data_IF_799623375910
#
_entry.id   IF_799623375910
#
_cell.length_a   1.000
_cell.length_b   1.000
_cell.length_c   1.000
_cell.angle_alpha   90.00
_cell.angle_beta   90.00
_cell.angle_gamma   90.00
#
_symmetry.space_group_name_H-M   'P 1'
#
loop_
_entity.id
_entity.type
_entity.pdbx_description
1 polymer ?
#
# COMPACT_ATOMS: atom_id res chain seq x y z
N UNK A 1 27.21 4.04 7.90
CA UNK A 1 26.93 4.19 6.90
C UNK A 1 26.15 3.18 6.37
N UNK A 2 24.82 4.06 5.60
CA UNK A 2 23.31 3.43 5.07
C UNK A 2 24.11 1.86 4.26
N UNK A 3 23.17 0.87 5.18
CA UNK A 3 23.32 -0.52 4.17
C UNK A 3 22.31 -0.30 3.18
N UNK A 4 22.66 0.03 2.09
CA UNK A 4 21.56 -0.18 0.83
C UNK A 4 21.47 -1.67 -0.08
N UNK A 5 20.05 -2.25 -0.08
CA UNK A 5 20.73 -3.90 -0.60
C UNK A 5 19.40 -3.79 -2.10
N UNK A 6 19.86 -3.92 -2.76
CA UNK A 6 19.08 -4.40 -4.06
C UNK A 6 18.53 -5.69 -3.45
N UNK A 7 17.20 -6.09 -3.05
CA UNK A 7 16.43 -7.06 -3.16
C UNK A 7 16.26 -7.95 -4.43
N UNK A 8 15.82 -7.09 -5.38
CA UNK A 8 15.18 -7.77 -6.43
C UNK A 8 14.97 -6.71 -7.92
N UNK A 9 16.11 -6.46 -8.47
CA UNK A 9 16.85 -5.89 -9.69
C UNK A 9 15.26 -5.34 -10.22
N UNK A 10 14.66 -6.10 -11.02
CA UNK A 10 13.48 -5.89 -11.55
C UNK A 10 14.11 -6.73 -12.97
N UNK A 11 13.14 -7.13 -14.17
CA UNK A 11 13.45 -6.92 -15.08
C UNK A 11 13.89 -5.53 -15.93
N UNK A 12 15.54 -5.99 -16.56
CA UNK A 12 15.96 -5.34 -17.50
C UNK A 12 15.18 -5.02 -18.57
N UNK A 13 14.08 -4.08 -18.45
CA UNK A 13 13.31 -3.68 -20.29
C UNK A 13 14.30 -2.92 -20.93
N UNK A 14 14.09 -3.12 -22.22
CA UNK A 14 14.76 -1.92 -23.13
C UNK A 14 14.34 -0.46 -22.27
N UNK A 15 15.67 0.43 -22.64
CA UNK A 15 15.88 1.56 -21.93
C UNK A 15 14.87 2.31 -21.33
N UNK A 16 13.59 2.46 -22.16
CA UNK A 16 12.04 3.51 -21.74
C UNK A 16 11.51 2.76 -20.60
N UNK A 17 11.39 1.36 -19.90
CA UNK A 17 10.74 0.76 -19.02
C UNK A 17 11.58 0.95 -17.75
N UNK A 18 11.01 1.42 -16.77
CA UNK A 18 11.11 1.54 -15.17
C UNK A 18 10.38 0.54 -14.88
N UNK A 19 11.20 -0.39 -13.85
CA UNK A 19 10.21 -1.33 -13.27
C UNK A 19 9.57 -0.78 -11.90
N UNK A 20 8.50 -1.08 -11.50
CA UNK A 20 7.46 -0.59 -10.35
C UNK A 20 8.66 -0.91 -9.14
N UNK A 21 8.67 0.11 -8.13
CA UNK A 21 9.90 0.10 -7.71
C UNK A 21 9.12 -0.03 -6.29
N UNK A 22 9.43 -0.86 -5.04
CA UNK A 22 9.36 -0.93 -4.08
C UNK A 22 10.55 -0.43 -3.20
N UNK A 23 10.32 0.65 -2.04
CA UNK A 23 10.95 0.58 -0.99
C UNK A 23 11.11 0.31 -0.07
N UNK A 24 12.07 -0.80 0.78
CA UNK A 24 11.44 -0.78 2.19
C UNK A 24 12.84 -0.71 3.25
N UNK A 25 12.69 0.60 4.49
CA UNK A 25 13.22 1.15 4.94
C UNK A 25 13.16 1.19 6.07
N UNK A 26 13.91 0.66 7.11
CA UNK A 26 14.24 0.74 8.45
C UNK A 26 13.85 2.18 9.04
N UNK A 27 12.58 2.78 9.78
CA UNK A 27 12.31 4.13 9.85
C UNK A 27 13.53 4.43 11.03
N UNK A 28 13.96 5.90 11.03
CA UNK A 28 14.97 6.05 11.79
C UNK A 28 14.41 6.83 13.24
N UNK A 29 13.51 8.09 12.89
CA UNK A 29 13.42 8.35 14.01
C UNK A 29 11.23 8.31 13.63
N UNK A 30 11.27 8.49 14.93
CA UNK A 30 9.39 8.61 14.85
C UNK A 30 9.24 10.13 15.29
N UNK A 31 8.71 11.03 14.71
CA UNK A 31 7.46 11.69 15.79
C UNK A 31 6.55 11.48 16.35
N UNK A 32 6.85 11.86 17.51
CA UNK A 32 6.18 11.64 18.91
C UNK A 32 5.74 12.89 19.58
N UNK A 33 4.58 13.00 19.33
CA UNK A 33 4.01 14.64 19.92
C UNK A 33 3.99 14.43 21.29
N UNK A 34 4.22 13.16 22.20
CA UNK A 34 3.94 13.10 23.49
C UNK A 34 5.37 13.13 24.41
N UNK A 35 6.72 12.69 23.44
CA UNK A 35 7.81 13.00 23.99
C UNK A 35 7.73 14.23 23.89
N UNK A 36 8.77 14.81 25.33
CA UNK A 36 9.51 16.47 25.48
C UNK A 36 10.10 16.99 24.01
N UNK A 37 10.65 16.27 23.57
CA UNK A 37 11.44 16.00 22.15
C UNK A 37 10.97 16.29 21.37
N UNK A 38 9.63 16.01 21.12
CA UNK A 38 8.74 15.98 19.33
C UNK A 38 9.09 14.77 18.90
N UNK A 39 10.55 13.96 18.89
CA UNK A 39 11.33 12.88 18.78
C UNK A 39 11.47 11.44 19.21
N UNK A 40 11.67 10.66 18.97
CA UNK A 40 12.14 9.73 19.51
C UNK A 40 12.94 8.86 18.55
N UNK A 41 13.95 8.25 18.90
CA UNK A 41 14.76 6.51 18.31
C UNK A 41 13.50 5.71 18.00
N UNK A 42 13.73 5.01 16.70
CA UNK A 42 13.08 4.00 16.51
C UNK A 42 13.34 2.87 16.79
N UNK A 43 13.31 2.05 17.73
CA UNK A 43 13.69 0.64 18.15
C UNK A 43 14.50 0.09 16.78
N UNK A 44 13.74 -0.14 15.70
CA UNK A 44 14.02 -0.95 14.53
C UNK A 44 15.72 -0.56 14.21
N UNK A 45 16.12 0.50 14.06
CA UNK A 45 17.71 0.90 13.98
C UNK A 45 18.44 0.10 14.69
N UNK A 46 17.85 -0.75 15.61
CA UNK A 46 18.89 -1.48 16.48
C UNK A 46 19.20 -3.26 16.26
N UNK A 47 17.93 -3.25 15.35
CA UNK A 47 17.43 -4.48 15.11
C UNK A 47 17.03 -5.05 13.63
N UNK A 48 18.66 -5.01 13.07
CA UNK A 48 18.52 -4.95 11.32
C UNK A 48 18.14 -6.88 10.85
N UNK A 49 18.04 -8.10 11.84
CA UNK A 49 17.36 -9.19 11.65
C UNK A 49 16.16 -9.02 11.94
N UNK A 50 15.60 -8.14 12.55
CA UNK A 50 14.00 -7.80 12.46
C UNK A 50 13.43 -7.27 11.61
N UNK A 51 14.52 -6.39 11.07
CA UNK A 51 13.86 -5.83 9.32
C UNK A 51 13.93 -6.37 8.30
N UNK A 52 15.26 -7.31 8.23
CA UNK A 52 15.05 -8.30 6.94
C UNK A 52 13.87 -9.25 7.00
N UNK A 53 13.41 -9.73 8.45
CA UNK A 53 12.87 -10.53 8.11
C UNK A 53 11.20 -10.56 8.28
N UNK A 54 11.15 -9.08 8.43
CA UNK A 54 9.89 -8.01 8.39
C UNK A 54 9.56 -7.64 6.80
N UNK A 55 10.79 -7.67 5.93
CA UNK A 55 11.32 -7.18 4.87
C UNK A 55 10.67 -8.35 4.18
N UNK A 56 11.16 -9.40 4.32
CA UNK A 56 11.04 -10.93 3.57
C UNK A 56 9.23 -11.29 3.51
N UNK A 57 8.68 -11.39 5.04
CA UNK A 57 7.66 -11.54 5.29
C UNK A 57 6.38 -10.73 4.49
N UNK A 58 6.54 -9.11 4.57
CA UNK A 58 5.88 -8.02 3.15
C UNK A 58 6.10 -8.77 1.79
N UNK A 59 7.07 -8.62 1.69
CA UNK A 59 7.58 -9.25 -0.15
C UNK A 59 6.68 -10.47 -0.29
N UNK A 60 6.71 -11.82 0.48
CA UNK A 60 5.84 -12.89 0.24
C UNK A 60 4.50 -12.89 0.65
N UNK A 61 4.22 -11.83 1.00
CA UNK A 61 2.26 -10.85 1.76
C UNK A 61 2.27 -10.69 0.26
N UNK A 62 2.87 -9.57 -0.44
CA UNK A 62 2.66 -8.44 -1.22
C UNK A 62 2.62 -9.67 -3.04
N UNK A 63 2.80 -10.73 -2.76
CA UNK A 63 3.47 -11.13 -4.02
C UNK A 63 2.65 -12.73 -4.13
N UNK A 64 1.58 -12.58 -3.06
CA UNK A 64 1.23 -14.07 -3.06
C UNK A 64 1.56 -15.49 -2.80
N UNK A 65 2.46 -15.24 -1.85
CA UNK A 65 3.29 -16.58 -1.85
C UNK A 65 3.32 -17.09 0.21
N UNK A 66 2.47 -16.40 0.68
CA UNK A 66 1.85 -16.51 2.24
C UNK A 66 1.59 -17.89 2.05
N UNK A 67 1.39 -19.27 3.00
CA UNK A 67 1.10 -19.92 3.27
C UNK A 67 -1.12 -20.26 3.09
N UNK A 68 -1.45 -20.68 1.60
CA UNK A 68 -2.61 -20.66 1.40
C UNK A 68 -2.97 -19.15 1.38
N UNK A 69 -2.56 -18.40 0.91
CA UNK A 69 -2.91 -17.28 0.34
C UNK A 69 -3.87 -17.19 -0.91
N UNK A 70 -4.65 -16.28 -0.89
CA UNK A 70 -5.65 -16.08 -2.16
C UNK A 70 -5.18 -15.53 -2.80
N UNK A 71 -4.80 -14.17 -2.74
CA UNK A 71 -4.54 -13.10 -3.84
C UNK A 71 -3.23 -13.47 -3.92
N UNK A 72 -3.48 -13.13 -5.55
CA UNK A 72 -1.69 -13.73 -6.22
C UNK A 72 -1.44 -12.74 -7.32
N UNK A 73 -2.30 -11.37 -7.56
CA UNK A 73 -2.43 -10.81 -8.80
C UNK A 73 -1.40 -10.39 -8.97
N UNK A 74 0.32 -10.07 -8.18
CA UNK A 74 1.26 -9.18 -8.12
C UNK A 74 2.41 -10.87 -8.22
N UNK A 75 1.75 -11.63 -7.94
CA UNK A 75 2.63 -13.50 -7.80
C UNK A 75 3.75 -13.33 -9.44
N UNK A 76 2.68 -13.36 -10.70
CA UNK A 76 3.39 -13.54 -12.02
C UNK A 76 3.99 -12.72 -12.55
N UNK A 77 3.86 -11.24 -11.72
CA UNK A 77 4.69 -9.81 -12.68
C UNK A 77 5.83 -10.02 -11.27
N UNK A 78 6.37 -10.67 -10.02
CA UNK A 78 7.20 -10.53 -8.94
C UNK A 78 8.46 -10.13 -9.51
N UNK A 79 8.58 -10.66 -10.97
CA UNK A 79 10.04 -10.74 -11.21
C UNK A 79 10.39 -8.99 -12.00
N UNK A 80 9.04 -8.52 -12.09
CA UNK A 80 8.73 -7.00 -13.02
C UNK A 80 8.91 -6.01 -11.86
N UNK A 81 9.01 -6.45 -10.84
CA UNK A 81 9.40 -5.11 -9.62
C UNK A 81 10.82 -4.76 -9.80
N UNK A 82 11.16 -3.87 -8.87
CA UNK A 82 12.43 -3.75 -8.47
C UNK A 82 11.85 -3.64 -6.86
N UNK A 83 13.01 -4.35 -5.97
CA UNK A 83 12.69 -4.14 -4.77
C UNK A 83 13.89 -3.54 -3.86
N UNK A 84 14.43 -2.44 -3.19
CA UNK A 84 15.41 -2.33 -2.48
C UNK A 84 14.74 -2.08 -1.30
N UNK A 85 16.16 -2.62 -0.39
CA UNK A 85 16.20 -2.17 1.79
C UNK A 85 16.67 -1.38 1.45
N UNK A 86 16.65 -0.63 2.97
CA UNK A 86 17.67 0.66 3.10
C UNK A 86 17.48 0.65 4.46
N UNK A 87 18.53 0.11 5.28
CA UNK A 87 18.80 -0.22 6.80
C UNK A 87 20.32 1.15 7.32
N UNK A 88 19.97 1.93 7.57
CA UNK A 88 21.03 3.32 7.89
C UNK A 88 20.04 3.64 9.49
N UNK A 89 20.66 3.14 10.29
CA UNK A 89 21.09 3.53 11.60
C UNK A 89 22.40 4.87 12.21
N UNK A 90 22.12 5.34 11.52
CA UNK A 90 23.18 6.93 11.46
C UNK A 90 22.87 7.79 11.50
N UNK A 91 21.35 7.93 10.86
CA UNK A 91 20.89 8.79 10.85
C UNK A 91 20.58 10.13 11.60
N UNK A 92 20.61 11.39 11.56
CA UNK A 92 20.75 11.85 12.86
C UNK A 92 19.44 12.61 13.20
N UNK A 93 18.97 12.56 14.80
CA UNK A 93 17.96 13.06 15.09
C UNK A 93 17.50 14.24 14.15
N UNK A 94 16.37 14.31 12.99
CA UNK A 94 16.10 16.09 12.48
C UNK A 94 14.44 15.27 11.71
N UNK A 95 13.55 16.36 11.91
CA UNK A 95 12.54 16.68 11.09
C UNK A 95 12.38 15.79 9.83
N UNK A 96 13.56 16.37 8.96
CA UNK A 96 13.63 15.28 7.42
C UNK A 96 14.15 13.54 7.81
N UNK A 97 14.66 13.69 8.91
CA UNK A 97 14.82 11.95 9.38
C UNK A 97 13.58 11.19 9.97
N UNK A 98 12.36 11.94 10.50
CA UNK A 98 11.50 11.16 11.37
C UNK A 98 10.30 10.51 9.96
N UNK A 99 10.34 9.54 9.15
CA UNK A 99 9.45 9.32 8.23
C UNK A 99 7.80 9.09 9.13
N UNK A 100 8.07 8.74 10.04
CA UNK A 100 6.55 8.16 11.28
C UNK A 100 6.28 8.49 12.08
N UNK A 101 4.82 9.33 12.08
CA UNK A 101 4.61 9.94 13.31
C UNK A 101 3.51 9.07 14.00
N UNK A 102 3.36 9.36 15.12
CA UNK A 102 2.12 8.61 15.96
C UNK A 102 0.76 9.88 16.36
N UNK A 103 0.10 8.79 15.67
CA UNK A 103 -1.40 9.74 15.93
C UNK A 103 -1.96 9.51 17.27
N UNK A 104 -3.31 9.91 17.81
CA UNK A 104 -3.70 9.33 19.07
C UNK A 104 -4.99 8.28 19.05
N UNK A 105 -4.86 7.50 18.31
CA UNK A 105 -5.42 6.17 18.53
C UNK A 105 -4.60 4.64 18.25
N UNK A 106 -3.02 5.02 18.56
CA UNK A 106 -2.50 3.74 18.56
C UNK A 106 -1.94 3.33 17.07
N UNK A 107 -2.01 4.23 15.92
CA UNK A 107 -1.45 4.17 14.82
C UNK A 107 -0.45 4.80 14.75
N UNK A 108 0.94 4.26 13.96
CA UNK A 108 1.60 4.68 12.56
C UNK A 108 1.35 5.28 11.86
N UNK A 109 1.72 6.45 11.83
CA UNK A 109 1.43 7.13 10.19
C UNK A 109 2.56 7.11 9.87
N UNK A 110 2.45 7.10 8.14
CA UNK A 110 3.44 7.97 7.67
C UNK A 110 3.23 9.46 7.12
N UNK A 111 4.60 9.92 7.68
CA UNK A 111 4.80 11.59 7.15
C UNK A 111 5.34 11.59 5.96
N UNK A 112 4.17 12.08 4.71
CA UNK A 112 4.50 11.30 3.57
C UNK A 112 5.48 12.60 2.57
N UNK A 113 5.22 13.96 3.04
CA UNK A 113 6.02 14.74 2.60
C UNK A 113 7.40 14.61 3.20
N UNK A 114 8.28 13.77 3.73
CA UNK A 114 9.05 13.52 4.42
C UNK A 114 9.89 12.58 3.31
N UNK A 115 8.91 11.28 2.98
CA UNK A 115 9.83 10.27 2.05
C UNK A 115 10.86 10.81 0.72
N UNK A 116 10.04 11.66 -0.08
CA UNK A 116 10.66 11.84 -1.25
C UNK A 116 11.97 12.74 -1.08
N UNK A 117 12.05 13.65 -0.27
CA UNK A 117 13.39 14.22 -0.13
C UNK A 117 14.56 13.25 0.77
N UNK A 118 13.87 12.05 1.74
CA UNK A 118 14.95 11.14 2.09
C UNK A 118 15.21 10.26 1.38
N UNK A 119 14.79 10.02 0.78
CA UNK A 119 14.69 8.83 -0.57
C UNK A 119 16.24 9.43 -1.60
N UNK A 120 15.90 11.10 -1.75
CA UNK A 120 17.01 12.10 -2.84
C UNK A 120 18.37 11.97 -2.03
N UNK A 121 18.56 11.87 -0.74
CA UNK A 121 19.82 11.65 0.06
C UNK A 121 20.72 10.25 -0.21
N UNK A 122 19.85 9.28 -0.86
CA UNK A 122 20.45 8.06 -0.68
C UNK A 122 20.76 7.56 -2.42
N UNK A 123 22.28 7.17 -2.32
CA UNK A 123 22.93 6.88 -3.50
C UNK A 123 22.89 5.81 -3.75
N UNK A 124 22.02 4.75 -4.96
CA UNK A 124 22.40 3.60 -5.50
C UNK A 124 23.25 3.01 -6.89
N UNK A 125 24.35 2.77 -6.36
CA UNK A 125 25.13 1.92 -7.46
C UNK A 125 24.40 1.66 -8.26
N UNK A 126 24.84 2.74 -9.84
CA UNK A 126 24.01 2.10 -11.20
C UNK A 126 22.46 2.77 -11.14
N UNK A 127 21.78 2.94 -10.77
CA UNK A 127 20.51 3.42 -10.29
C UNK A 127 20.53 4.94 -10.27
N UNK A 128 22.03 5.56 -8.90
CA UNK A 128 21.77 7.37 -9.10
C UNK A 128 20.87 7.68 -7.94
N UNK A 129 19.73 8.42 -7.57
CA UNK A 129 19.54 8.79 -6.50
C UNK A 129 18.12 7.88 -6.38
N UNK A 130 17.94 7.20 -5.25
CA UNK A 130 16.54 6.34 -5.13
C UNK A 130 15.35 6.90 -5.27
N UNK A 131 14.41 6.20 -5.63
CA UNK A 131 13.15 6.99 -6.71
C UNK A 131 12.31 5.57 -6.30
N UNK A 132 11.04 6.03 -5.90
CA UNK A 132 9.80 5.01 -5.24
C UNK A 132 8.79 4.86 -5.94
N UNK A 133 7.80 3.97 -5.73
CA UNK A 133 6.40 4.05 -6.56
C UNK A 133 5.42 3.56 -5.31
N UNK A 134 6.60 2.89 -3.86
CA UNK A 134 5.55 2.57 -2.86
C UNK A 134 6.99 2.62 -2.03
N UNK A 135 7.20 3.06 -1.02
CA UNK A 135 7.80 2.89 0.52
C UNK A 135 6.59 2.08 1.48
N UNK A 136 7.57 1.65 2.41
CA UNK A 136 7.15 0.69 3.22
C UNK A 136 8.46 1.40 4.21
N UNK A 137 7.94 2.49 5.56
CA UNK A 137 8.93 2.49 6.43
C UNK A 137 8.30 1.65 7.63
N UNK A 138 9.28 0.49 8.16
CA UNK A 138 9.31 -0.47 8.91
C UNK A 138 9.55 0.24 10.30
N UNK A 139 9.05 -0.10 11.25
CA UNK A 139 8.96 0.83 12.40
C UNK A 139 8.86 -0.27 13.57
N UNK A 140 9.73 -0.38 15.24
CA UNK A 140 9.46 -1.17 16.20
C UNK A 140 8.80 0.10 16.92
N UNK A 141 8.09 0.92 16.98
CA UNK A 141 7.26 1.94 18.00
C UNK A 141 7.07 0.89 19.22
N UNK A 142 7.13 1.15 20.13
CA UNK A 142 6.57 0.20 21.68
C UNK A 142 5.50 0.78 22.18
N UNK A 143 4.90 2.11 21.75
CA UNK A 143 3.79 2.69 21.79
C UNK A 143 2.54 2.30 21.01
N UNK A 144 2.80 2.23 19.48
CA UNK A 144 1.95 2.34 18.49
C UNK A 144 2.01 1.31 17.30
N UNK A 145 0.98 0.14 17.49
CA UNK A 145 1.22 -1.35 16.81
C UNK A 145 0.26 -1.45 15.57
N UNK A 146 -0.74 -0.75 15.50
CA UNK A 146 -1.20 0.04 14.40
C UNK A 146 -0.80 0.51 12.99
N UNK A 147 -0.53 -0.78 11.83
CA UNK A 147 -0.31 0.19 10.42
C UNK A 147 -1.12 0.95 9.70
N UNK A 148 -0.33 1.48 8.76
CA UNK A 148 -1.15 2.89 7.95
C UNK A 148 -0.64 3.35 6.80
N UNK A 149 -1.24 3.81 5.95
CA UNK A 149 -0.64 4.21 3.97
C UNK A 149 -1.42 5.41 4.47
N UNK A 150 -0.77 6.20 2.92
CA UNK A 150 -1.08 7.23 1.92
C UNK A 150 -1.01 7.00 0.82
N UNK A 151 -1.75 7.05 -0.36
CA UNK A 151 -2.02 7.29 -1.33
C UNK A 151 -1.04 8.00 -2.09
N UNK A 152 -0.74 7.38 -3.27
CA UNK A 152 0.56 8.12 -4.56
C UNK A 152 -0.13 9.51 -4.71
N UNK A 153 0.89 10.78 -4.69
CA UNK A 153 0.88 11.75 -5.39
C UNK A 153 0.90 11.34 -6.66
N UNK A 154 0.26 11.49 -8.04
CA UNK A 154 0.91 11.45 -9.06
C UNK A 154 1.13 12.60 -9.94
N UNK A 155 2.38 12.58 -10.73
CA UNK A 155 2.69 13.74 -11.60
C UNK A 155 1.60 13.87 -12.71
N UNK A 156 0.82 15.06 -12.46
CA UNK A 156 -0.42 15.64 -13.39
C UNK A 156 0.79 15.96 -14.79
N UNK A 157 2.00 16.31 -14.77
CA UNK A 157 2.34 17.24 -16.17
C UNK A 157 2.72 15.84 -16.55
N UNK A 158 3.04 14.71 -16.20
CA UNK A 158 3.34 13.82 -17.03
C UNK A 158 2.25 12.74 -17.94
N UNK A 159 2.10 12.56 -19.18
CA UNK A 159 0.77 11.57 -19.73
C UNK A 159 1.03 9.99 -19.10
N UNK A 160 0.02 10.19 -19.30
CA UNK A 160 -0.77 8.46 -18.47
C UNK A 160 -1.76 7.80 -19.40
N UNK A 161 -2.06 5.99 -18.89
CA UNK A 161 -3.07 5.85 -19.54
C UNK A 161 -4.30 6.47 -19.35
N UNK A 162 -4.69 6.89 -20.10
CA UNK A 162 -6.66 7.33 -19.83
C UNK A 162 -7.22 5.92 -18.96
N UNK A 163 -8.63 6.06 -18.42
CA UNK A 163 -9.64 5.04 -17.95
C UNK A 163 -10.96 6.00 -17.79
N UNK A 164 -11.94 5.00 -17.48
CA UNK A 164 -13.33 5.78 -17.23
C UNK A 164 -14.08 4.83 -16.68
N UNK A 165 -14.48 5.53 -15.09
CA UNK A 165 -15.52 4.71 -14.52
C UNK A 165 -16.38 6.09 -13.83
N UNK A 166 -17.52 4.87 -14.29
CA UNK A 166 -18.65 5.94 -13.88
C UNK A 166 -19.00 7.45 -14.88
N UNK A 167 -18.45 7.09 -16.12
CA UNK A 167 -18.44 8.04 -17.52
C UNK A 167 -17.53 9.00 -17.04
N UNK A 168 -16.98 9.05 -16.04
CA UNK A 168 -15.79 10.04 -15.65
C UNK A 168 -14.41 9.57 -15.82
N UNK A 169 -13.34 10.18 -17.19
CA UNK A 169 -12.42 9.96 -17.08
C UNK A 169 -11.44 10.30 -16.25
N UNK A 170 -10.51 9.28 -15.95
CA UNK A 170 -9.43 9.41 -15.14
C UNK A 170 -8.21 9.03 -15.51
N UNK A 171 -6.74 9.09 -15.39
CA UNK A 171 -5.19 8.93 -15.61
C UNK A 171 -4.60 7.83 -14.99
N UNK A 172 -4.13 6.96 -15.26
CA UNK A 172 -2.67 6.25 -14.92
C UNK A 172 -1.78 7.11 -15.29
N UNK A 173 -1.43 7.49 -13.79
CA UNK A 173 0.15 8.61 -14.13
C UNK A 173 1.10 7.50 -14.06
N UNK A 174 2.41 7.41 -15.16
CA UNK A 174 3.25 6.43 -14.99
C UNK A 174 4.52 6.94 -13.25
N UNK A 175 4.20 7.93 -13.44
CA UNK A 175 5.30 8.96 -12.44
C UNK A 175 4.51 9.83 -10.98
N UNK A 176 5.19 9.63 -9.95
CA UNK A 176 4.61 10.42 -8.82
C UNK A 176 5.33 11.38 -8.29
N UNK A 177 5.31 12.71 -7.92
CA UNK A 177 5.71 13.55 -7.03
C UNK A 177 6.02 13.19 -5.43
N UNK A 178 5.15 12.34 -4.88
CA UNK A 178 5.35 11.73 -3.67
C UNK A 178 4.76 10.25 -3.64
N UNK A 179 5.81 9.28 -3.57
CA UNK A 179 5.39 7.58 -3.52
C UNK A 179 4.50 7.42 -2.82
N UNK A 180 3.18 6.24 -2.74
CA UNK A 180 2.84 5.59 -1.51
C UNK A 180 3.48 5.45 -0.81
N UNK A 181 2.88 5.58 0.20
CA UNK A 181 4.04 5.69 1.54
C UNK A 181 3.15 4.38 2.99
N UNK A 182 3.74 3.62 3.50
CA UNK A 182 3.24 2.97 4.55
C UNK A 182 4.32 2.92 5.37
N UNK A 183 3.71 3.28 6.74
CA UNK A 183 3.80 3.08 8.10
C UNK A 183 3.51 1.62 8.35
N UNK A 184 4.34 0.74 8.73
CA UNK A 184 4.30 -0.50 9.13
C UNK A 184 5.11 -1.16 9.93
N UNK A 185 4.20 -1.73 11.40
CA UNK A 185 5.02 -1.82 12.45
C UNK A 185 5.12 -3.02 12.82
N UNK A 186 6.41 -3.70 13.55
CA UNK A 186 7.05 -4.53 13.03
C UNK A 186 6.20 -6.36 13.58
N UNK A 187 5.14 -6.40 14.27
CA UNK A 187 4.06 -6.51 14.40
C UNK A 187 3.19 -7.11 14.01
N UNK A 188 2.97 -6.32 12.53
CA UNK A 188 2.47 -6.85 11.42
C UNK A 188 2.45 -7.56 11.11
N UNK A 189 1.21 -8.66 10.45
CA UNK A 189 1.07 -9.95 10.47
C UNK A 189 0.10 -10.39 9.55
N UNK A 190 0.11 -11.41 8.71
CA UNK A 190 -0.78 -12.07 7.60
C UNK A 190 -0.83 -11.16 6.84
N UNK A 191 -1.68 -10.79 6.30
CA UNK A 191 -1.97 -10.06 4.51
C UNK A 191 -2.21 -8.33 5.00
N UNK A 192 -1.36 -7.54 5.95
CA UNK A 192 -1.28 -6.35 6.81
C UNK A 192 -0.89 -5.55 5.18
N UNK A 193 1.04 -6.21 5.11
CA UNK A 193 1.43 -5.66 4.11
C UNK A 193 0.62 -5.17 2.41
N UNK A 194 -0.45 -6.43 2.16
CA UNK A 194 -0.89 -6.23 1.26
C UNK A 194 -1.80 -5.32 1.00
N UNK A 195 -2.73 -5.46 1.93
CA UNK A 195 -3.89 -3.93 2.47
C UNK A 195 -3.28 -3.12 2.50
N UNK A 196 -2.02 -2.26 3.28
CA UNK A 196 -1.54 -1.08 3.20
C UNK A 196 -0.62 -1.14 1.53
N UNK A 197 -0.37 -2.04 0.87
CA UNK A 197 0.43 -1.53 -0.57
C UNK A 197 -0.96 -1.19 -1.37
N UNK A 198 -2.02 -1.90 -1.18
CA UNK A 198 -3.22 -1.29 -1.45
C UNK A 198 -3.44 0.02 -2.05
N UNK A 199 -3.49 0.34 -0.63
CA UNK A 199 -3.48 1.92 -0.38
C UNK A 199 -2.33 2.63 -1.30
N UNK A 200 -1.84 2.38 -0.43
CA UNK A 200 -0.39 3.26 -1.19
C UNK A 200 0.28 2.90 -2.67
N UNK A 201 -0.41 1.68 -3.39
CA UNK A 201 -0.19 1.85 -4.85
C UNK A 201 -1.51 2.46 -5.55
N UNK A 202 -2.51 3.26 -4.82
CA UNK A 202 -3.54 3.95 -5.31
C UNK A 202 -3.31 4.98 -5.51
N UNK A 203 -4.05 6.01 -5.97
CA UNK A 203 -3.47 7.51 -5.96
C UNK A 203 -4.84 8.60 -5.07
N UNK A 204 -4.30 9.57 -4.77
CA UNK A 204 -4.93 10.95 -4.49
C UNK A 204 -6.25 11.33 -5.19
N UNK A 205 -5.22 11.61 -6.43
CA UNK A 205 -6.29 12.25 -7.69
C UNK A 205 -7.09 11.49 -8.29
N UNK A 206 -5.95 9.91 -8.96
CA UNK A 206 -6.49 9.08 -10.04
C UNK A 206 -6.77 8.03 -9.46
N UNK A 207 -7.96 8.23 -8.15
CA UNK A 207 -8.46 6.87 -7.51
C UNK A 207 -7.67 6.34 -6.52
N UNK A 208 -8.18 6.43 -5.37
CA UNK A 208 -7.79 6.14 -3.79
C UNK A 208 -8.67 4.62 -3.44
N UNK A 209 -7.81 3.99 -3.01
CA UNK A 209 -8.56 2.32 -2.93
C UNK A 209 -8.59 3.06 -1.34
N UNK A 210 -9.66 2.53 -0.72
CA UNK A 210 -9.76 2.72 0.91
C UNK A 210 -10.35 2.09 2.03
N UNK A 211 -10.35 1.63 2.74
CA UNK A 211 -10.72 0.54 3.62
C UNK A 211 -12.22 0.44 3.47
N UNK A 212 -12.59 -0.53 3.13
CA UNK A 212 -14.16 -0.70 3.12
C UNK A 212 -15.06 -1.33 4.77
N UNK A 213 -13.75 -1.30 6.00
CA UNK A 213 -14.83 -1.55 7.12
C UNK A 213 -14.97 -0.35 7.94
N UNK A 214 -15.13 1.28 7.27
CA UNK A 214 -15.53 2.19 8.00
C UNK A 214 -16.86 2.89 6.87
N UNK A 215 -17.69 3.23 7.09
CA UNK A 215 -18.84 3.77 6.77
C UNK A 215 -18.18 5.17 6.52
N UNK A 216 -18.42 5.43 5.26
CA UNK A 216 -18.18 6.80 4.47
C UNK A 216 -18.24 6.76 3.03
N UNK A 217 -17.03 7.73 2.70
CA UNK A 217 -16.87 8.67 1.12
C UNK A 217 -16.97 7.41 0.00
N UNK A 218 -16.68 8.33 -0.67
CA UNK A 218 -16.13 7.19 -1.69
C UNK A 218 -15.20 7.18 -2.33
N UNK A 219 -14.66 5.65 -2.82
CA UNK A 219 -12.90 5.60 -3.60
C UNK A 219 -13.18 4.66 -4.69
N UNK A 220 -11.94 4.13 -5.39
CA UNK A 220 -12.24 3.29 -6.24
C UNK A 220 -13.00 1.65 -6.15
N UNK A 221 -12.86 1.52 -4.87
CA UNK A 221 -13.20 0.06 -4.43
C UNK A 221 -14.91 0.49 -3.43
N UNK A 222 -15.18 1.27 -2.72
CA UNK A 222 -16.44 1.79 -2.00
C UNK A 222 -16.89 2.98 -2.81
N UNK A 223 -18.37 2.57 -2.97
CA UNK A 223 -19.89 3.87 -3.19
C UNK A 223 -20.60 3.88 -1.78
N UNK A 224 -21.65 5.28 -2.26
CA UNK A 224 -22.63 5.19 -1.16
C UNK A 224 -24.01 4.98 -2.00
N UNK A 225 -24.80 4.64 -0.95
CA UNK A 225 -26.15 4.34 -1.79
C UNK A 225 -27.19 3.41 -0.77
N UNK A 226 -28.60 3.35 -0.73
CA UNK A 226 -29.33 2.71 -0.17
C UNK A 226 -30.53 2.76 -0.72
N UNK A 227 -31.46 1.71 -1.33
CA UNK A 227 -31.02 0.50 -0.80
C UNK A 227 -29.86 -0.33 -1.59
N UNK A 228 -28.84 -0.72 -1.54
CA UNK A 228 -27.74 -1.60 -2.24
C UNK A 228 -28.24 -1.38 -3.49
N UNK A 229 -26.98 -0.91 -4.72
CA UNK A 229 -27.77 -0.78 -6.34
C UNK A 229 -27.09 -2.24 -6.39
N UNK A 230 -27.78 -2.56 -7.45
CA UNK A 230 -27.39 -4.10 -8.37
C UNK A 230 -26.09 -3.76 -8.82
N UNK A 231 -25.58 -2.39 -9.24
CA UNK A 231 -24.70 -1.98 -10.18
C UNK A 231 -23.54 -1.35 -9.06
N UNK A 232 -22.56 -1.76 -9.16
CA UNK A 232 -21.07 -0.83 -8.12
C UNK A 232 -20.90 0.16 -9.14
N UNK A 233 -20.23 0.02 -10.56
CA UNK A 233 -19.27 1.11 -11.73
C UNK A 233 -19.41 0.10 -12.53
N UNK A 234 -19.58 1.36 -13.75
CA UNK A 234 -18.68 0.73 -14.90
C UNK A 234 -17.32 1.33 -15.06
N UNK A 235 -16.25 0.28 -15.47
CA UNK A 235 -14.91 0.71 -15.76
C UNK A 235 -14.38 0.31 -16.88
N UNK A 236 -14.01 1.28 -17.67
CA UNK A 236 -13.58 0.97 -19.05
C UNK A 236 -14.50 0.16 -19.64
N UNK A 237 -15.65 0.58 -19.32
CA UNK A 237 -17.09 -0.10 -20.21
C UNK A 237 -17.21 -1.17 -19.59
N UNK A 238 -16.30 -2.15 -18.36
CA UNK A 238 -16.71 -3.70 -18.17
C UNK A 238 -17.99 -2.75 -16.54
N UNK A 239 -18.87 -3.44 -16.58
CA UNK A 239 -19.86 -3.48 -15.78
C UNK A 239 -19.45 -4.49 -14.62
N UNK A 240 -19.32 -3.79 -13.15
CA UNK A 240 -18.84 -4.56 -11.83
C UNK A 240 -20.35 -5.04 -11.08
N UNK A 241 -20.35 -5.42 -10.67
CA UNK A 241 -21.73 -5.78 -9.84
C UNK A 241 -21.32 -5.29 -8.13
N UNK A 242 -22.62 -4.60 -7.75
CA UNK A 242 -22.44 -4.70 -5.96
C UNK A 242 -22.20 -5.70 -5.54
N UNK A 243 -21.85 -6.03 -4.25
CA UNK A 243 -21.91 -6.84 -3.28
C UNK A 243 -23.08 -7.11 -2.75
N UNK A 244 -23.56 -8.28 -2.69
CA UNK A 244 -24.84 -8.71 -1.90
C UNK A 244 -24.80 -8.57 -0.32
N UNK A 245 -23.15 -8.84 0.26
CA UNK A 245 -22.84 -9.19 1.60
C UNK A 245 -21.45 -8.83 1.07
N UNK A 246 -20.84 -9.26 2.57
CA UNK A 246 -19.30 -8.32 2.80
C UNK A 246 -18.14 -9.39 2.49
N UNK A 247 -19.08 -10.45 2.32
CA UNK A 247 -18.04 -12.09 2.32
C UNK A 247 -18.09 -12.78 3.79
N UNK A 248 -17.35 -14.22 3.86
CA UNK A 248 -17.59 -14.79 5.01
C UNK A 248 -18.57 -14.53 6.12
N UNK A 249 -18.23 -14.00 7.35
CA UNK A 249 -19.45 -13.71 8.16
C UNK A 249 -20.05 -12.27 8.14
N UNK A 250 -19.40 -11.22 7.38
CA UNK A 250 -20.04 -10.31 7.31
C UNK A 250 -20.96 -9.63 6.58
N UNK A 251 -21.71 -8.82 7.10
CA UNK A 251 -22.62 -8.33 6.63
C UNK A 251 -22.43 -6.64 6.52
N UNK A 252 -23.52 -5.86 5.94
CA UNK A 252 -23.76 -4.29 5.89
C UNK A 252 -24.11 -4.20 7.35
N UNK A 253 -23.42 -3.57 7.90
CA UNK A 253 -23.99 -3.01 9.28
C UNK A 253 -25.68 -2.20 8.79
N UNK A 254 -26.59 -2.24 9.69
CA UNK A 254 -27.77 -1.16 9.06
C UNK A 254 -27.85 0.04 9.29
N UNK A 255 -26.65 0.50 9.79
CA UNK A 255 -26.51 2.03 10.09
C UNK A 255 -26.00 2.30 8.93
N UNK A 256 -24.72 1.72 7.79
CA UNK A 256 -24.14 2.20 6.47
C UNK A 256 -24.62 2.67 5.73
N UNK A 257 -24.17 3.69 5.35
CA UNK A 257 -24.88 4.22 3.98
C UNK A 257 -23.60 3.56 2.54
N UNK A 258 -22.46 2.92 2.87
CA UNK A 258 -21.77 2.64 1.85
C UNK A 258 -22.14 1.40 1.80
N UNK A 259 -21.23 1.13 0.15
CA UNK A 259 -21.37 -0.48 -0.28
C UNK A 259 -20.02 -0.78 -1.27
N UNK A 260 -20.31 -1.91 -1.52
CA UNK A 260 -18.81 -2.04 -2.16
C UNK A 260 -18.59 -3.45 -3.40
N UNK A 261 -17.79 -3.06 -4.32
CA UNK A 261 -17.71 -4.06 -5.75
C UNK A 261 -18.01 -5.89 -5.07
N UNK A 262 -18.52 -6.03 -5.74
CA UNK A 262 -18.62 -7.70 -5.70
C UNK A 262 -17.29 -8.58 -5.78
N UNK A 263 -17.00 -9.22 -4.76
CA UNK A 263 -16.07 -10.45 -4.42
C UNK A 263 -15.90 -11.26 -5.44
N UNK A 264 -14.29 -11.87 -5.22
CA UNK A 264 -13.82 -12.96 -6.06
C UNK A 264 -14.44 -13.72 -5.71
N UNK A 265 -14.35 -14.28 -4.47
CA UNK A 265 -14.88 -15.47 -3.55
C UNK A 265 -15.67 -14.56 -2.42
N UNK A 266 -16.97 -15.25 -1.96
CA UNK A 266 -17.98 -14.87 -0.94
C UNK A 266 -17.85 -15.10 0.49
N UNK A 267 -16.98 -16.48 0.37
CA UNK A 267 -16.93 -17.36 1.43
C UNK A 267 -15.57 -16.09 2.18
N UNK A 268 -15.15 -15.37 1.75
CA UNK A 268 -14.26 -14.75 2.35
C UNK A 268 -14.59 -12.72 2.46
N UNK A 269 -13.80 -11.96 3.04
CA UNK A 269 -14.19 -10.71 2.60
C UNK A 269 -12.76 -10.02 1.58
N UNK A 270 -13.15 -8.99 1.66
CA UNK A 270 -12.07 -8.61 0.45
C UNK A 270 -10.60 -7.78 0.87
N UNK A 271 -10.09 -7.71 0.84
CA UNK A 271 -8.35 -7.72 1.44
C UNK A 271 -8.84 -6.09 1.92
N UNK A 272 -9.34 -5.47 1.59
CA UNK A 272 -9.40 -4.14 1.64
C UNK A 272 -10.41 -3.87 3.15
N UNK A 273 -11.19 -4.78 3.21
CA UNK A 273 -12.13 -4.99 4.49
C UNK A 273 -11.68 -5.74 5.46
N UNK A 274 -12.50 -5.49 6.68
CA UNK A 274 -12.32 -6.23 8.02
C UNK A 274 -12.01 -7.86 7.91
N UNK A 275 -11.04 -8.20 6.77
CA UNK A 275 -10.27 -9.57 6.63
C UNK A 275 -9.91 -10.43 7.91
N UNK A 276 -9.36 -9.50 8.96
CA UNK A 276 -9.60 -10.23 10.36
C UNK A 276 -10.95 -11.59 10.56
N UNK A 277 -11.78 -10.83 9.94
CA UNK A 277 -13.39 -11.67 10.26
C UNK A 277 -13.44 -12.87 9.18
N UNK A 278 -12.41 -13.01 8.09
CA UNK A 278 -12.46 -14.47 7.45
C UNK A 278 -13.18 -15.41 7.98
N UNK A 279 -13.91 -16.26 7.49
CA UNK A 279 -14.13 -17.94 8.43
C UNK A 279 -13.30 -18.58 8.90
N UNK A 280 -13.38 -18.52 10.09
CA UNK A 280 -11.94 -20.07 10.38
C UNK A 280 -10.81 -19.55 10.79
N UNK A 281 -10.76 -18.45 10.84
CA UNK A 281 -9.30 -17.65 10.87
C UNK A 281 -8.07 -17.35 9.74
N UNK A 282 -8.84 -17.84 8.27
CA UNK A 282 -8.16 -18.26 7.34
C UNK A 282 -8.09 -16.33 6.45
N UNK A 283 -7.43 -15.68 7.32
CA UNK A 283 -7.39 -14.42 6.34
C UNK A 283 -6.28 -14.40 5.23
N UNK A 284 -5.37 -14.82 5.12
CA UNK A 284 -4.78 -15.12 3.89
C UNK A 284 -5.56 -15.43 3.05
N UNK A 285 -6.45 -16.10 2.95
CA UNK A 285 -7.60 -16.77 1.65
C UNK A 285 -8.42 -15.00 0.93
N UNK A 286 -8.38 -14.29 1.93
CA UNK A 286 -8.87 -13.16 1.51
C UNK A 286 -8.37 -12.35 -0.29
N UNK A 287 -8.77 -11.73 -1.04
CA UNK A 287 -8.67 -11.18 -2.16
C UNK A 287 -9.20 -9.71 -2.48
N UNK A 288 -8.82 -9.27 -2.73
CA UNK A 288 -9.55 -7.67 -3.54
C UNK A 288 -10.47 -8.05 -4.21
N UNK A 289 -11.29 -7.39 -4.33
CA UNK A 289 -12.80 -7.89 -4.89
C UNK A 289 -12.83 -7.27 -6.46
N UNK A 290 -13.15 -7.62 -7.70
CA UNK A 290 -13.69 -7.57 -8.56
C UNK A 290 -12.58 -6.37 -9.53
N UNK A 291 -13.22 -4.80 -9.03
CA UNK A 291 -12.66 -3.71 -9.59
C UNK A 291 -11.43 -3.73 -8.65
N UNK A 292 -11.64 -3.55 -7.51
CA UNK A 292 -10.12 -2.79 -7.14
C UNK A 292 -8.98 -3.70 -7.66
N UNK A 293 -8.99 -5.17 -7.95
CA UNK A 293 -7.78 -6.07 -8.54
C UNK A 293 -7.71 -5.51 -9.54
N UNK A 294 -8.48 -5.27 -10.47
CA UNK A 294 -8.53 -4.98 -11.96
C UNK A 294 -7.57 -3.58 -11.90
N UNK A 295 -8.30 -2.60 -11.36
CA UNK A 295 -7.67 -1.23 -11.26
C UNK A 295 -6.03 -1.03 -10.53
N UNK A 296 -6.03 -1.89 -9.82
CA UNK A 296 -4.51 -2.08 -9.02
C UNK A 296 -3.37 -2.24 -10.64
N UNK A 297 -3.88 -3.12 -11.05
CA UNK A 297 -3.50 -4.02 -11.74
C UNK A 297 -3.01 -3.15 -13.14
N UNK A 298 -3.85 -2.39 -13.51
CA UNK A 298 -4.03 -1.59 -14.52
C UNK A 298 -3.04 -0.54 -14.43
N UNK A 299 -3.09 -0.06 -13.27
CA UNK A 299 -2.10 0.74 -12.51
C UNK A 299 -0.62 0.62 -12.74
N UNK A 300 -0.38 -0.64 -12.32
CA UNK A 300 1.16 -0.85 -12.02
C UNK A 300 1.37 -1.47 -13.46
N UNK A 301 0.34 -2.05 -13.82
CA UNK A 301 1.01 -1.94 -15.30
C UNK A 301 1.34 -0.72 -16.47
N UNK A 302 0.69 0.29 -16.07
CA UNK A 302 0.65 1.64 -17.02
C UNK A 302 2.58 2.10 -16.06
N UNK A 303 2.89 1.88 -14.70
CA UNK A 303 4.05 2.89 -14.18
C UNK A 303 4.86 1.48 -15.51
N UNK A 304 5.02 0.01 -15.21
CA UNK A 304 5.89 -0.59 -15.69
C UNK A 304 5.99 -0.72 -17.46
N UNK A 305 5.11 -0.11 -17.93
CA UNK A 305 5.10 0.01 -19.41
C UNK A 305 5.50 1.13 -19.91
N UNK A 306 5.93 2.17 -18.82
CA UNK A 306 7.13 3.38 -19.27
C UNK A 306 7.58 3.41 -20.55
#
# INVERSE_FOLDING_TARGET
>A
MATVRTIQQGMIKPEEHWPYTIVVLANPWIEAPESPDGFVIDPIISNEDVFDERASFLLEAIFGRLPGQGETMLGTMAQDFRVISVFDAERPRSDENALISHDNTNIVVPRQDKFAPFLETIEVTGMGRLKADVVFAITGSATHDRSSAWFTLDDEGVAGRSFTIDGRTMVHRPENIMPGTVALHTSASSIVGLHEFGHAASSWKNGMVTDLYVDGGSGINKRRGRPVPSLFAVYDGTRYAASANRGGTLTYPDDWTSYHCELVDTAYPAVMDDFWKAAGGKYERCRHDKLTRQFLLDRIRTIMSR
#
